data_IF_789686302245
#
_entry.id   IF_789686302245
#
_cell.length_a   1.000
_cell.length_b   1.000
_cell.length_c   1.000
_cell.angle_alpha   90.00
_cell.angle_beta   90.00
_cell.angle_gamma   90.00
#
_symmetry.space_group_name_H-M   'P 1'
#
loop_
_entity.id
_entity.type
_entity.pdbx_description
1 polymer ?
#
# COMPACT_ATOMS: atom_id res chain seq x y z
N UNK A 1 -0.48 -71.95 -4.66
CA UNK A 1 0.29 -70.91 -3.83
C UNK A 1 0.89 -70.11 -4.40
N UNK A 2 -0.18 -69.37 -4.98
CA UNK A 2 1.10 -68.00 -5.70
C UNK A 2 -0.05 -66.88 -5.34
N UNK A 3 -1.08 -66.70 -5.23
CA UNK A 3 -1.82 -65.36 -4.51
C UNK A 3 -1.77 -64.75 -3.11
N UNK A 4 -0.94 -65.65 -2.59
CA UNK A 4 -0.80 -64.80 -1.02
C UNK A 4 0.35 -63.97 -1.02
N UNK A 5 1.48 -64.11 -1.77
CA UNK A 5 2.65 -63.04 -1.92
C UNK A 5 2.09 -61.66 -2.72
N UNK A 6 1.29 -62.03 -3.42
CA UNK A 6 0.64 -60.29 -4.36
C UNK A 6 -0.03 -59.39 -3.75
N UNK A 7 -0.61 -60.36 -2.61
CA UNK A 7 -1.83 -58.86 -1.96
C UNK A 7 -0.44 -58.38 -1.04
N UNK A 8 0.40 -59.36 -0.41
CA UNK A 8 1.33 -58.77 0.65
C UNK A 8 2.18 -57.50 0.16
N UNK A 9 2.78 -58.05 -1.19
CA UNK A 9 3.62 -56.61 -2.00
C UNK A 9 2.87 -55.45 -2.13
N UNK A 10 1.41 -55.97 -2.32
CA UNK A 10 0.47 -54.50 -2.60
C UNK A 10 -0.01 -53.87 -1.56
N UNK A 11 -0.01 -54.28 -0.80
CA UNK A 11 -0.46 -53.38 0.82
C UNK A 11 0.66 -53.06 1.29
N UNK A 12 2.57 -52.99 0.93
CA UNK A 12 3.65 -52.63 1.69
C UNK A 12 4.02 -51.38 0.64
N UNK A 13 3.58 -51.47 -1.03
CA UNK A 13 3.41 -50.60 -1.73
C UNK A 13 2.33 -49.26 -1.53
N UNK A 14 0.95 -49.16 -0.90
CA UNK A 14 0.27 -48.43 -0.97
C UNK A 14 0.58 -47.79 0.45
N UNK A 15 1.22 -48.37 1.29
CA UNK A 15 1.60 -47.78 2.53
C UNK A 15 2.65 -46.34 2.48
N UNK A 16 3.18 -46.64 1.28
CA UNK A 16 4.39 -45.41 1.39
C UNK A 16 4.00 -44.23 0.75
N UNK A 17 2.30 -43.93 0.15
CA UNK A 17 2.15 -42.97 -0.53
C UNK A 17 0.96 -41.91 0.59
N UNK A 18 1.29 -42.36 1.91
CA UNK A 18 0.17 -41.79 3.02
C UNK A 18 0.43 -40.92 4.22
N UNK A 19 2.17 -40.37 3.92
CA UNK A 19 2.78 -39.72 4.54
C UNK A 19 3.41 -38.75 4.20
N UNK A 20 2.70 -37.85 2.74
CA UNK A 20 3.73 -36.60 2.37
C UNK A 20 2.51 -35.37 1.73
N UNK A 21 1.14 -35.58 3.20
CA UNK A 21 0.43 -34.83 2.84
C UNK A 21 0.14 -33.84 4.25
N UNK A 22 1.44 -33.35 4.75
CA UNK A 22 1.38 -32.88 6.13
C UNK A 22 2.48 -31.71 5.71
N UNK A 23 2.65 -31.08 4.78
CA UNK A 23 4.03 -30.20 5.08
C UNK A 23 3.49 -28.48 4.33
N UNK A 24 2.03 -28.63 4.30
CA UNK A 24 1.56 -27.41 4.18
C UNK A 24 0.56 -26.76 4.97
N UNK A 25 0.42 -27.12 6.35
CA UNK A 25 -0.35 -25.99 6.90
C UNK A 25 0.12 -24.33 6.78
N UNK A 26 -0.43 -23.77 6.45
CA UNK A 26 0.15 -22.60 6.31
C UNK A 26 -0.07 -22.00 8.13
N UNK A 27 1.13 -21.16 9.19
CA UNK A 27 1.40 -20.74 10.17
C UNK A 27 -0.21 -20.71 10.61
N UNK A 28 -0.82 -20.76 11.70
CA UNK A 28 -2.01 -20.17 11.84
C UNK A 28 -2.14 -18.68 12.27
N UNK A 29 -0.79 -17.59 12.16
CA UNK A 29 -0.70 -16.42 12.23
C UNK A 29 -0.21 -15.61 10.78
N UNK A 30 -0.52 -16.48 9.76
CA UNK A 30 -0.25 -15.68 8.46
C UNK A 30 -1.86 -15.46 8.08
N UNK A 31 -1.57 -14.10 9.08
CA UNK A 31 -3.13 -12.72 8.32
C UNK A 31 -2.49 -12.11 7.44
N UNK A 32 -2.97 -12.56 5.92
CA UNK A 32 -2.68 -11.78 4.82
C UNK A 32 -2.95 -10.21 5.10
N UNK A 33 -2.62 -9.28 5.06
CA UNK A 33 -2.43 -8.16 4.98
C UNK A 33 -1.42 -7.18 6.59
N UNK A 34 -1.15 -7.96 7.70
CA UNK A 34 -0.47 -7.90 8.12
C UNK A 34 1.22 -7.93 8.48
N UNK A 35 2.30 -7.54 7.75
CA UNK A 35 3.25 -7.37 8.01
C UNK A 35 4.45 -7.68 7.01
N UNK A 36 4.00 -8.69 6.45
CA UNK A 36 5.26 -9.71 5.32
C UNK A 36 6.04 -7.96 4.48
N UNK A 37 7.23 -8.49 5.01
CA UNK A 37 7.92 -7.04 4.52
C UNK A 37 8.33 -7.41 3.04
N UNK A 38 7.84 -8.35 2.40
CA UNK A 38 7.98 -9.34 1.13
C UNK A 38 6.67 -9.14 0.71
N UNK A 39 5.55 -8.41 0.74
CA UNK A 39 4.51 -7.78 0.24
C UNK A 39 5.01 -7.48 -1.52
N UNK A 40 4.73 -8.22 -3.09
CA UNK A 40 4.59 -7.60 -3.63
C UNK A 40 4.12 -6.46 -4.37
N UNK A 41 2.89 -6.11 -2.93
CA UNK A 41 2.26 -4.75 -3.53
C UNK A 41 2.32 -3.68 -2.37
N UNK A 42 3.32 -4.46 -1.04
CA UNK A 42 3.44 -3.12 -0.35
C UNK A 42 2.85 -3.61 0.59
N UNK A 43 3.18 -2.99 1.69
CA UNK A 43 2.25 -2.76 3.51
C UNK A 43 1.56 -1.62 3.49
N UNK A 44 2.12 -0.06 2.87
CA UNK A 44 1.38 0.95 3.05
C UNK A 44 2.27 1.42 3.68
N UNK A 45 3.65 1.23 4.68
CA UNK A 45 4.20 1.98 5.16
C UNK A 45 5.24 2.91 3.94
N UNK A 46 5.78 3.79 4.71
CA UNK A 46 6.50 4.95 3.91
C UNK A 46 8.10 4.08 3.22
N UNK A 47 8.63 2.85 3.76
CA UNK A 47 9.45 2.00 3.16
C UNK A 47 9.01 0.84 2.49
N UNK A 48 7.70 0.67 2.41
CA UNK A 48 7.53 -0.50 1.56
C UNK A 48 5.82 0.48 0.99
N UNK A 49 5.82 1.19 0.34
CA UNK A 49 4.45 1.94 -0.18
C UNK A 49 4.02 0.64 -1.16
N UNK A 50 2.15 1.14 -0.77
CA UNK A 50 1.68 0.31 -2.01
C UNK A 50 1.94 0.03 -3.75
N UNK A 51 1.96 -0.38 -4.02
CA UNK A 51 1.71 -0.54 -5.40
C UNK A 51 0.11 0.27 -5.96
N UNK A 52 0.09 0.00 -6.90
CA UNK A 52 -1.45 0.65 -7.43
C UNK A 52 -2.51 -0.99 -6.75
N UNK A 53 -2.31 -1.68 -7.13
CA UNK A 53 -2.84 -3.13 -7.02
C UNK A 53 -3.02 -3.18 -5.54
N UNK A 54 -1.51 -2.62 -4.70
CA UNK A 54 -1.95 -2.87 -3.45
C UNK A 54 -2.86 -2.34 -2.52
N UNK A 55 -2.72 -0.63 -3.33
CA UNK A 55 -3.84 0.10 -3.10
C UNK A 55 -5.28 -0.55 -3.37
N UNK A 56 -5.43 -0.33 -3.95
CA UNK A 56 -7.03 -1.27 -4.63
C UNK A 56 -7.46 -2.32 -4.03
N UNK A 57 -6.52 -3.29 -3.09
CA UNK A 57 -6.74 -4.65 -2.56
C UNK A 57 -7.34 -3.98 -1.07
N UNK A 58 -6.55 -2.90 -1.00
CA UNK A 58 -6.85 -2.11 0.76
C UNK A 58 -7.40 -0.77 0.70
N UNK A 59 -8.63 -1.13 0.26
CA UNK A 59 -9.38 0.40 0.55
C UNK A 59 -10.75 0.33 1.29
N UNK A 60 -10.19 0.58 2.62
CA UNK A 60 -10.27 0.30 4.19
C UNK A 60 -10.69 1.12 4.94
N UNK A 61 -10.75 2.77 3.87
CA UNK A 61 -10.66 3.93 4.46
C UNK A 61 -8.92 4.17 5.64
N UNK A 62 -8.19 3.81 6.02
CA UNK A 62 -7.54 3.71 6.65
C UNK A 62 -6.37 4.90 6.00
N UNK A 63 -5.04 5.64 6.75
CA UNK A 63 -3.91 6.00 5.56
C UNK A 63 -2.52 5.03 5.40
N UNK A 64 -2.70 5.36 4.50
CA UNK A 64 -1.47 5.06 3.74
C UNK A 64 -0.47 5.13 2.73
N UNK A 65 0.75 4.90 2.21
CA UNK A 65 1.61 5.47 1.51
C UNK A 65 1.47 4.23 0.28
N UNK A 66 1.44 5.10 -1.25
CA UNK A 66 1.51 4.67 -1.96
C UNK A 66 1.97 5.25 -3.36
N UNK A 67 2.80 4.40 -3.67
CA UNK A 67 4.05 4.70 -5.00
C UNK A 67 3.47 4.57 -6.34
N UNK A 68 3.71 5.28 -7.37
CA UNK A 68 2.78 4.92 -8.47
C UNK A 68 3.70 6.35 -9.63
N UNK A 69 3.27 5.98 -10.98
CA UNK A 69 4.25 7.88 -11.53
C UNK A 69 2.56 8.41 -12.23
N UNK A 70 2.75 9.83 -12.09
CA UNK A 70 1.35 10.77 -12.26
C UNK A 70 1.31 10.36 -13.94
N UNK A 71 0.25 10.28 -14.51
CA UNK A 71 -0.20 10.00 -15.88
C UNK A 71 -1.37 11.25 -16.38
N UNK A 72 -1.86 11.62 -15.65
CA UNK A 72 -2.83 12.75 -16.03
C UNK A 72 -4.04 12.96 -15.03
N UNK A 73 -5.24 13.38 -15.24
CA UNK A 73 -5.99 13.67 -14.64
C UNK A 73 -7.42 13.23 -14.80
N UNK A 74 -9.10 13.25 -14.12
CA UNK A 74 -9.96 13.07 -14.53
C UNK A 74 -10.82 14.57 -14.40
N UNK A 75 -11.29 15.39 -15.21
CA UNK A 75 -11.65 16.46 -15.55
C UNK A 75 -13.23 16.72 -14.34
N UNK A 76 -13.18 17.61 -14.37
CA UNK A 76 -14.49 17.99 -13.27
C UNK A 76 -14.82 19.21 -13.45
N UNK A 77 -16.13 19.41 -13.68
CA UNK A 77 -16.94 20.45 -14.38
C UNK A 77 -18.44 20.77 -14.09
N UNK A 78 -18.74 21.43 -14.27
CA UNK A 78 -20.45 21.67 -13.74
C UNK A 78 -21.34 20.55 -14.81
N UNK A 79 -21.72 20.16 -13.75
CA UNK A 79 -23.36 18.79 -13.99
C UNK A 79 -22.39 17.33 -14.63
N UNK A 80 -20.84 17.25 -14.68
CA UNK A 80 -20.62 15.91 -15.28
C UNK A 80 -20.56 14.76 -14.05
N UNK A 81 -20.55 13.59 -14.11
CA UNK A 81 -20.79 12.40 -13.46
C UNK A 81 -19.46 11.89 -13.90
N UNK A 82 -18.04 12.49 -13.35
CA UNK A 82 -17.05 12.06 -13.73
C UNK A 82 -16.34 10.64 -13.10
N UNK A 83 -16.15 9.68 -13.91
CA UNK A 83 -15.57 8.30 -13.26
C UNK A 83 -14.20 8.34 -13.84
N UNK A 84 -13.55 7.13 -12.95
CA UNK A 84 -12.40 6.43 -13.71
C UNK A 84 -12.36 6.68 -15.27
N UNK A 85 -13.69 6.34 -15.83
CA UNK A 85 -13.19 5.67 -16.94
C UNK A 85 -13.32 6.90 -18.31
N UNK A 86 -13.17 8.18 -17.28
CA UNK A 86 -12.99 10.01 -18.39
C UNK A 86 -11.80 10.08 -17.69
N UNK A 87 -10.63 9.34 -17.68
CA UNK A 87 -9.06 10.11 -17.77
C UNK A 87 -8.45 10.70 -18.94
N UNK A 88 -8.16 11.26 -18.71
CA UNK A 88 -6.87 12.41 -19.54
C UNK A 88 -5.86 11.85 -19.25
N UNK A 89 -5.12 11.30 -20.62
CA UNK A 89 -3.74 11.07 -20.35
C UNK A 89 -3.10 12.30 -21.02
N UNK A 90 -2.48 13.06 -19.92
CA UNK A 90 -2.20 14.44 -20.42
C UNK A 90 -2.44 15.66 -19.05
N UNK A 91 -1.75 16.88 -19.73
CA UNK A 91 -2.09 17.96 -18.88
C UNK A 91 -2.99 19.15 -19.46
N UNK A 92 -3.27 18.89 -20.84
CA UNK A 92 -4.02 19.94 -21.81
C UNK A 92 -5.35 19.78 -21.11
N UNK A 93 -5.93 21.23 -20.08
CA UNK A 93 -7.17 21.23 -19.52
C UNK A 93 -7.06 20.82 -18.31
N UNK A 94 -5.70 20.23 -17.56
CA UNK A 94 -5.71 20.11 -16.41
C UNK A 94 -6.49 21.01 -15.41
N UNK A 95 -7.14 20.42 -14.43
CA UNK A 95 -7.60 21.30 -13.31
C UNK A 95 -6.78 20.79 -11.77
N UNK A 96 -6.89 21.29 -10.91
CA UNK A 96 -6.49 21.42 -9.57
C UNK A 96 -6.94 20.49 -8.48
N UNK A 97 -7.30 19.38 -8.84
CA UNK A 97 -8.43 18.88 -7.55
C UNK A 97 -8.27 17.63 -7.68
N UNK A 98 -7.17 16.70 -8.34
CA UNK A 98 -6.58 15.54 -8.69
C UNK A 98 -5.94 15.51 -9.54
N UNK A 99 -5.22 14.40 -9.46
CA UNK A 99 -4.44 13.58 -10.32
C UNK A 99 -4.50 12.16 -10.35
N UNK A 100 -4.22 11.32 -11.71
CA UNK A 100 -4.38 10.19 -11.72
C UNK A 100 -3.07 9.74 -11.77
N UNK A 101 -2.56 8.46 -10.99
CA UNK A 101 -1.45 7.88 -10.86
C UNK A 101 -1.70 6.62 -11.99
N UNK A 102 -0.33 5.74 -12.28
CA UNK A 102 -0.55 4.43 -12.74
C UNK A 102 0.74 4.22 -12.32
N UNK A 103 1.02 2.33 -12.65
CA UNK A 103 2.06 1.56 -12.63
C UNK A 103 3.48 2.22 -13.17
N UNK A 104 3.15 2.99 -14.38
CA UNK A 104 4.60 3.75 -14.98
C UNK A 104 3.88 5.08 -15.72
N UNK A 105 5.19 5.66 -15.93
CA UNK A 105 4.75 7.46 -16.35
C UNK A 105 4.37 7.55 -17.73
N UNK A 106 4.59 6.36 -18.39
CA UNK A 106 3.95 5.87 -19.89
C UNK A 106 2.45 5.15 -20.35
N UNK A 107 2.03 4.52 -19.02
CA UNK A 107 0.82 4.14 -19.19
C UNK A 107 -0.49 4.86 -19.67
N UNK A 108 -1.12 3.62 -20.40
CA UNK A 108 -2.27 4.75 -20.89
C UNK A 108 -3.68 3.66 -20.77
N UNK A 109 -3.25 2.45 -20.05
CA UNK A 109 -4.07 1.47 -19.75
C UNK A 109 -5.26 1.98 -18.36
N UNK A 110 -6.28 2.12 -18.63
CA UNK A 110 -6.99 2.80 -17.33
C UNK A 110 -7.21 1.27 -16.18
N UNK A 111 -6.68 0.16 -16.51
CA UNK A 111 -6.78 -0.97 -15.70
C UNK A 111 -5.85 -0.69 -14.37
N UNK A 112 -4.65 -0.10 -14.84
CA UNK A 112 -3.23 0.42 -14.11
C UNK A 112 -3.16 1.50 -13.88
N UNK A 113 -4.45 2.42 -13.79
CA UNK A 113 -4.64 3.67 -13.38
C UNK A 113 -5.53 3.29 -11.56
N UNK A 114 -5.69 4.56 -10.92
CA UNK A 114 -5.64 5.26 -9.80
C UNK A 114 -6.38 6.33 -9.33
N UNK A 115 -7.36 7.25 -9.34
CA UNK A 115 -7.28 8.32 -9.36
C UNK A 115 -7.19 9.06 -7.67
N UNK A 116 -6.77 10.08 -7.15
CA UNK A 116 -6.02 10.83 -6.34
C UNK A 116 -6.73 11.56 -6.27
N UNK A 117 -7.43 12.32 -5.07
CA UNK A 117 -8.26 13.53 -4.61
C UNK A 117 -6.59 14.46 -4.09
N UNK A 118 -6.74 15.64 -4.31
CA UNK A 118 -5.94 17.01 -3.86
C UNK A 118 -6.31 17.80 -3.45
N UNK A 119 -6.60 17.39 -2.10
CA UNK A 119 -7.01 18.51 -0.54
C UNK A 119 -6.46 20.01 -0.95
N UNK A 120 -6.71 21.16 -0.64
CA UNK A 120 -6.30 22.52 -0.80
C UNK A 120 -5.32 22.16 0.33
N UNK A 121 -3.68 22.86 -0.60
CA UNK A 121 -2.87 22.75 0.74
C UNK A 121 -1.86 22.58 -0.18
N UNK A 122 -0.78 22.39 0.74
CA UNK A 122 0.80 22.55 -0.40
C UNK A 122 0.76 21.25 -1.16
N UNK A 123 0.31 19.82 -1.10
CA UNK A 123 0.43 19.07 -1.56
C UNK A 123 -0.58 19.31 -3.11
N UNK A 124 -1.62 19.98 -3.00
CA UNK A 124 -2.27 20.05 -3.89
C UNK A 124 -1.72 21.43 -4.76
N UNK A 125 -0.58 22.45 -4.30
CA UNK A 125 -0.57 23.73 -5.16
C UNK A 125 1.46 22.74 -5.95
N UNK A 126 2.04 21.57 -5.18
CA UNK A 126 3.12 21.00 -5.42
C UNK A 126 2.93 20.38 -6.83
N UNK A 127 1.58 19.49 -6.51
CA UNK A 127 1.09 18.27 -7.43
C UNK A 127 0.43 18.47 -8.42
N UNK A 128 -0.58 19.19 -8.50
CA UNK A 128 -1.91 19.50 -9.51
C UNK A 128 -0.87 19.76 -11.28
N UNK A 129 -1.59 19.03 -11.94
CA UNK A 129 -1.09 19.14 -13.20
C UNK A 129 -1.60 21.00 -14.47
N UNK A 130 -2.30 21.59 -13.59
CA UNK A 130 -2.61 23.07 -14.41
C UNK A 130 -1.24 23.64 -14.21
N UNK A 131 -0.50 23.91 -13.03
CA UNK A 131 0.18 24.65 -12.32
C UNK A 131 1.71 24.07 -12.80
N UNK A 132 1.82 22.55 -12.84
CA UNK A 132 3.06 21.89 -12.93
C UNK A 132 2.94 20.74 -13.79
N UNK A 133 2.76 21.14 -15.11
CA UNK A 133 3.10 19.99 -16.43
C UNK A 133 4.07 18.91 -16.37
N UNK A 134 5.15 19.34 -15.48
CA UNK A 134 6.52 19.33 -15.58
C UNK A 134 6.08 17.95 -14.72
N UNK A 135 5.45 17.51 -14.12
CA UNK A 135 4.82 16.74 -13.18
C UNK A 135 4.22 15.31 -13.55
N UNK A 136 4.07 15.53 -14.94
CA UNK A 136 3.26 14.57 -16.05
C UNK A 136 4.56 13.41 -16.06
N UNK A 137 4.33 12.20 -15.96
CA UNK A 137 5.41 10.84 -16.17
C UNK A 137 6.30 10.58 -14.74
N UNK A 138 5.97 11.88 -14.25
CA UNK A 138 6.94 11.18 -12.57
C UNK A 138 6.85 10.25 -11.85
N UNK A 139 7.72 9.74 -11.12
CA UNK A 139 7.20 9.14 -9.85
C UNK A 139 7.10 10.26 -8.70
N UNK A 140 6.11 9.82 -8.07
CA UNK A 140 5.66 10.22 -6.73
C UNK A 140 5.29 9.65 -5.82
N UNK A 141 5.38 9.85 -4.44
CA UNK A 141 4.70 8.41 -3.21
C UNK A 141 3.82 9.82 -2.81
N UNK A 142 2.76 8.99 -2.16
CA UNK A 142 1.32 9.95 -1.83
C UNK A 142 1.14 9.52 -0.54
N UNK A 143 0.82 9.84 0.73
CA UNK A 143 0.28 9.86 1.49
C UNK A 143 -1.24 10.65 2.21
N UNK A 144 -2.30 9.45 1.92
CA UNK A 144 -3.38 9.56 1.81
C UNK A 144 -4.12 8.25 2.45
N UNK A 145 -5.67 8.45 2.66
CA UNK A 145 -6.73 7.68 2.68
C UNK A 145 -7.14 6.83 1.52
N UNK A 146 -7.27 5.36 2.06
CA UNK A 146 -7.53 4.31 0.33
C UNK A 146 -8.95 4.28 0.99
N UNK A 147 -9.95 5.27 -0.02
CA UNK A 147 -10.69 5.32 -0.02
C UNK A 147 -11.37 4.96 -1.78
N UNK A 148 -12.69 5.00 -1.97
CA UNK A 148 -13.23 5.15 -3.62
C UNK A 148 -13.02 6.34 -4.30
N UNK A 149 -12.91 6.90 -5.22
CA UNK A 149 -12.38 7.65 -5.78
C UNK A 149 -12.65 7.93 -7.04
N UNK A 150 -14.03 8.58 -7.91
CA UNK A 150 -14.56 8.39 -9.32
C UNK A 150 -15.01 7.29 -9.42
N UNK A 151 -15.78 6.59 -8.56
CA UNK A 151 -16.31 5.19 -8.85
C UNK A 151 -15.79 4.05 -8.72
N UNK A 152 -14.32 3.93 -8.30
CA UNK A 152 -13.09 3.54 -8.62
C UNK A 152 -12.81 3.03 -6.90
N UNK A 153 -11.21 2.26 -6.83
CA UNK A 153 -10.14 1.69 -6.33
C UNK A 153 -9.46 3.56 -6.35
N UNK A 154 -9.28 4.23 -5.39
CA UNK A 154 -8.87 5.58 -4.98
C UNK A 154 -8.02 6.01 -3.81
N UNK A 155 -7.23 7.05 -3.92
CA UNK A 155 -6.73 7.55 -2.80
C UNK A 155 -7.50 8.96 -2.56
N UNK A 156 -7.67 9.49 -1.65
CA UNK A 156 -8.12 10.66 -0.79
C UNK A 156 -7.81 11.23 0.52
N UNK A 157 -7.85 12.42 0.76
CA UNK A 157 -7.31 13.68 1.76
C UNK A 157 -5.50 13.29 1.88
N UNK A 158 -5.31 13.20 0.74
CA UNK A 158 -3.73 13.16 0.48
C UNK A 158 -3.30 14.44 1.49
N UNK A 159 -2.68 14.42 2.49
CA UNK A 159 -1.89 14.94 3.02
C UNK A 159 0.23 15.26 3.34
N UNK A 160 0.64 14.37 2.51
CA UNK A 160 1.45 14.24 2.06
C UNK A 160 2.19 13.34 0.61
N UNK A 161 3.43 14.05 0.18
CA UNK A 161 3.94 13.27 -0.98
C UNK A 161 5.76 13.58 -0.94
N UNK A 162 5.92 12.75 -1.64
CA UNK A 162 7.47 13.03 -1.96
C UNK A 162 7.70 12.98 -3.18
N UNK A 163 8.57 14.06 -4.09
CA UNK A 163 8.29 13.91 -5.23
C UNK A 163 10.07 14.54 -5.69
N UNK A 164 10.43 14.15 -6.07
CA UNK A 164 11.89 13.91 -6.63
C UNK A 164 12.95 13.86 -5.56
N UNK A 165 12.16 13.67 -4.46
CA UNK A 165 13.12 12.92 -2.81
C UNK A 165 12.61 14.62 -2.00
N UNK A 166 11.90 15.20 -2.56
CA UNK A 166 11.37 16.70 -1.54
C UNK A 166 10.21 15.80 -0.46
N UNK A 167 10.16 15.95 0.79
CA UNK A 167 8.59 16.39 1.53
C UNK A 167 8.28 17.24 0.97
N UNK A 168 6.43 17.22 0.79
CA UNK A 168 5.78 18.13 1.10
C UNK A 168 4.73 17.58 1.79
N UNK A 169 4.07 18.49 2.33
CA UNK A 169 2.60 18.39 3.19
C UNK A 169 3.31 17.87 4.92
N UNK A 170 2.26 17.35 5.39
CA UNK A 170 1.99 16.81 6.33
C UNK A 170 2.44 15.13 6.36
N UNK A 171 4.00 15.03 6.55
CA UNK A 171 4.66 13.75 6.32
C UNK A 171 4.77 13.30 7.46
N UNK A 172 3.92 12.17 7.95
CA UNK A 172 4.19 11.43 8.97
C UNK A 172 5.37 10.76 10.05
N UNK A 173 5.49 11.24 11.22
CA UNK A 173 6.54 10.44 11.55
C UNK A 173 6.42 8.94 11.61
N UNK A 174 7.32 8.15 11.45
CA UNK A 174 7.48 6.71 11.42
C UNK A 174 7.73 6.75 13.00
N UNK A 175 6.46 5.45 13.90
CA UNK A 175 6.63 5.30 14.58
C UNK A 175 8.04 5.11 15.17
N UNK A 176 9.11 5.49 15.45
CA UNK A 176 10.73 5.21 16.05
C UNK A 176 10.45 4.22 16.29
N UNK A 177 11.30 3.15 15.78
CA UNK A 177 11.57 1.61 16.61
C UNK A 177 11.33 1.55 17.65
N UNK A 178 10.85 1.08 18.90
CA UNK A 178 10.22 0.92 19.59
C UNK A 178 11.65 0.08 20.27
N UNK A 179 12.90 0.38 20.23
CA UNK A 179 13.87 -0.89 20.55
C UNK A 179 13.11 -0.85 22.24
N UNK A 180 12.32 -2.32 21.84
CA UNK A 180 12.47 -3.60 23.12
C UNK A 180 13.67 -3.78 23.66
N UNK A 181 14.82 -3.69 24.38
CA UNK A 181 15.75 -4.17 24.64
C UNK A 181 15.51 -4.90 26.03
N UNK A 182 14.78 -6.20 26.12
CA UNK A 182 14.71 -6.74 26.95
C UNK A 182 16.20 -7.80 27.52
N UNK A 183 17.21 -7.48 28.23
CA UNK A 183 17.66 -8.40 28.49
C UNK A 183 17.52 -9.15 30.18
N UNK A 184 16.90 -9.77 29.56
CA UNK A 184 16.46 -11.39 30.56
C UNK A 184 18.24 -11.75 31.58
N UNK A 185 19.32 -11.20 31.84
CA UNK A 185 20.52 -11.77 32.23
C UNK A 185 20.11 -12.01 33.56
N UNK A 186 19.53 -10.92 34.92
CA UNK A 186 19.03 -11.31 35.70
C UNK A 186 18.18 -11.55 36.10
N UNK A 187 17.58 -12.39 36.49
CA UNK A 187 16.24 -12.49 37.25
C UNK A 187 15.05 -11.82 37.18
N UNK A 188 13.38 -11.45 37.01
CA UNK A 188 12.64 -10.28 36.61
C UNK A 188 12.99 -9.11 37.22
N UNK A 189 14.24 -8.66 36.49
CA UNK A 189 14.20 -7.25 36.51
C UNK A 189 13.45 -6.28 36.22
N UNK A 190 13.57 -4.92 36.80
CA UNK A 190 12.30 -3.68 36.28
C UNK A 190 12.69 -3.69 34.82
N UNK A 191 11.21 -3.37 34.27
CA UNK A 191 11.19 -2.79 32.94
C UNK A 191 11.35 -1.45 33.04
N UNK A 192 12.47 -1.02 31.93
CA UNK A 192 12.63 0.41 31.62
C UNK A 192 12.14 0.75 30.37
N UNK A 193 10.75 1.14 30.17
CA UNK A 193 10.68 2.00 28.87
C UNK A 193 10.97 2.84 28.41
N UNK A 194 12.19 2.84 28.05
CA UNK A 194 12.90 4.21 27.50
C UNK A 194 11.78 4.56 26.24
N UNK A 195 10.96 5.72 26.56
CA UNK A 195 9.83 6.11 25.76
C UNK A 195 10.63 7.23 24.96
N UNK A 196 10.76 7.60 24.37
CA UNK A 196 11.67 8.59 23.33
C UNK A 196 10.89 9.45 23.14
N UNK A 197 9.51 9.50 22.37
CA UNK A 197 8.60 10.23 22.08
C UNK A 197 7.05 10.11 23.08
N UNK A 198 6.95 10.69 24.01
CA UNK A 198 5.68 11.14 24.63
C UNK A 198 5.43 12.29 24.22
N UNK A 199 4.61 12.92 23.45
CA UNK A 199 4.25 14.50 23.41
C UNK A 199 3.86 14.66 24.89
N UNK A 200 4.56 15.42 25.42
CA UNK A 200 4.28 16.29 26.98
C UNK A 200 3.14 17.14 27.43
N UNK A 201 2.25 16.59 26.58
CA UNK A 201 0.52 17.07 26.90
C UNK A 201 -0.23 15.70 27.39
N UNK A 202 -0.42 15.19 28.13
CA UNK A 202 -1.10 14.26 28.65
C UNK A 202 -0.59 14.22 30.45
N UNK A 203 -0.72 15.40 30.78
CA UNK A 203 -0.83 15.32 32.51
C UNK A 203 -1.60 16.80 33.20
N UNK A 204 -3.08 16.80 32.93
CA UNK A 204 -3.19 16.84 34.10
C UNK A 204 -5.09 16.85 34.25
#
# INVERSE_FOLDING_TARGET
MKTKSFISLLCLTLGVFLFQACNDVPAPYDIPGKGDANSIYGTGSKESPYTIKGAALNQNGGYAWVKAYIVGYIPTGDNTSSTISDIVFGTEGAGTTNIVIATSGDSKDINNCMAVQLPSGDVRNALNLQAHPENLGKEVMLYGTMEKYFGSAGVKTVTAAILDGQEIGDVPEEPGDAIFSETFAEGMGEFTINNVNVPSEMGS
#
